data_IF_561378733643
#
_entry.id   IF_561378733643
#
_cell.length_a   1.000
_cell.length_b   1.000
_cell.length_c   1.000
_cell.angle_alpha   90.00
_cell.angle_beta   90.00
_cell.angle_gamma   90.00
#
_symmetry.space_group_name_H-M   'P 1'
#
loop_
_entity.id
_entity.type
_entity.pdbx_description
1 polymer ?
#
# COMPACT_ATOMS: atom_id res chain seq x y z
N UNK A 1 -17.79 -32.09 51.45
CA UNK A 1 -16.84 -31.12 51.99
C UNK A 1 -16.12 -30.85 51.22
N UNK A 2 -16.28 -29.39 51.14
CA UNK A 2 -15.75 -28.71 49.41
C UNK A 2 -15.33 -27.79 50.06
N UNK A 3 -13.13 -27.85 50.10
CA UNK A 3 -12.98 -26.45 50.80
C UNK A 3 -12.36 -25.52 49.00
N UNK A 4 -12.87 -24.08 49.60
CA UNK A 4 -13.25 -23.10 48.71
C UNK A 4 -11.83 -22.56 48.81
N UNK A 5 -10.82 -22.26 47.94
CA UNK A 5 -9.95 -21.56 47.87
C UNK A 5 -9.66 -20.03 47.22
N UNK A 6 -9.77 -19.06 48.12
CA UNK A 6 -9.95 -17.60 48.31
C UNK A 6 -8.89 -17.38 48.15
N UNK A 7 -8.43 -16.95 46.47
CA UNK A 7 -7.27 -16.22 46.00
C UNK A 7 -6.98 -14.43 46.50
N UNK A 8 -6.33 -13.86 47.22
CA UNK A 8 -6.62 -12.36 47.71
C UNK A 8 -5.82 -11.75 46.06
N UNK A 9 -6.12 -11.11 45.47
CA UNK A 9 -5.35 -9.97 44.98
C UNK A 9 -5.44 -8.37 45.72
N UNK A 10 -4.27 -8.18 46.48
CA UNK A 10 -3.97 -6.84 47.07
C UNK A 10 -3.23 -6.00 45.89
N UNK A 11 -3.55 -4.45 46.07
CA UNK A 11 -2.76 -3.87 46.16
C UNK A 11 -1.42 -3.51 45.02
N UNK A 12 -1.96 -2.41 43.91
CA UNK A 12 -1.85 -1.15 44.11
C UNK A 12 -0.35 -0.52 43.67
N UNK A 13 -0.58 0.06 42.37
CA UNK A 13 0.51 1.29 41.80
C UNK A 13 -0.17 2.70 41.52
N UNK A 14 0.33 3.21 42.52
CA UNK A 14 -0.24 4.91 42.53
C UNK A 14 0.74 5.63 41.36
N UNK A 15 -0.82 5.80 40.08
CA UNK A 15 0.05 6.89 39.38
C UNK A 15 0.38 8.40 39.73
N UNK A 16 0.90 9.06 39.47
CA UNK A 16 1.32 10.00 40.07
C UNK A 16 0.79 11.31 38.77
N UNK A 17 -0.10 12.22 38.82
CA UNK A 17 -0.09 13.18 37.71
C UNK A 17 1.13 14.00 37.78
N UNK A 18 1.63 14.25 36.48
CA UNK A 18 2.81 15.04 36.22
C UNK A 18 1.76 16.13 35.70
N UNK A 19 1.84 17.48 36.82
CA UNK A 19 1.68 18.71 36.17
C UNK A 19 2.10 19.44 35.60
N UNK A 20 2.22 19.31 34.11
CA UNK A 20 2.96 20.19 32.95
C UNK A 20 1.94 21.51 33.02
N UNK A 21 2.79 22.25 34.12
CA UNK A 21 2.44 23.88 33.47
C UNK A 21 2.75 24.59 32.67
N UNK A 22 2.26 23.92 31.70
CA UNK A 22 2.69 24.26 29.91
C UNK A 22 1.21 25.35 29.65
N UNK A 23 1.74 26.83 29.86
CA UNK A 23 0.88 28.03 29.09
C UNK A 23 -0.15 27.50 28.11
N UNK A 24 -1.36 27.41 28.56
CA UNK A 24 -3.13 27.51 28.30
C UNK A 24 -2.69 28.39 27.18
N UNK A 25 -2.07 28.33 25.87
CA UNK A 25 -2.73 28.68 24.80
C UNK A 25 -3.42 28.55 23.72
N UNK A 26 -4.74 29.31 23.88
CA UNK A 26 -6.29 29.01 23.54
C UNK A 26 -5.87 29.45 22.08
N UNK A 27 -5.51 28.44 21.11
CA UNK A 27 -5.31 28.72 20.06
C UNK A 27 -6.64 28.30 19.71
N UNK A 28 -7.84 29.15 19.29
CA UNK A 28 -8.97 29.55 18.60
C UNK A 28 -8.83 28.88 16.99
N UNK A 29 -8.69 27.62 16.24
CA UNK A 29 -8.35 27.29 15.67
C UNK A 29 -9.89 27.19 14.61
N UNK A 30 -10.21 28.39 13.97
CA UNK A 30 -11.20 28.81 12.98
C UNK A 30 -10.30 28.20 11.85
N UNK A 31 -11.29 27.83 10.94
CA UNK A 31 -10.84 27.41 9.05
C UNK A 31 -10.05 27.36 8.79
N UNK A 32 -8.92 26.54 8.65
CA UNK A 32 -7.74 26.42 7.79
C UNK A 32 -7.71 26.89 6.73
N UNK A 33 -7.86 27.46 6.20
CA UNK A 33 -7.52 27.89 4.88
C UNK A 33 -6.55 27.18 4.37
N UNK A 34 -6.21 26.38 3.36
CA UNK A 34 -4.78 25.39 3.13
C UNK A 34 -4.33 26.36 2.48
N UNK A 35 -3.48 26.76 3.21
CA UNK A 35 -1.73 27.73 3.54
C UNK A 35 -1.05 26.99 2.16
N UNK A 36 -0.54 26.87 0.84
CA UNK A 36 -0.37 26.33 0.01
C UNK A 36 1.16 26.36 0.64
N UNK A 37 1.94 25.05 1.44
CA UNK A 37 3.48 24.49 1.62
C UNK A 37 3.87 25.08 0.35
N UNK A 38 4.71 26.05 0.53
CA UNK A 38 5.84 27.16 -0.73
C UNK A 38 6.74 25.75 -0.52
N UNK A 39 6.61 24.89 -0.74
CA UNK A 39 7.98 24.05 -1.02
C UNK A 39 8.80 24.75 -2.09
N UNK A 40 10.17 25.30 -1.38
CA UNK A 40 11.26 25.97 -1.97
C UNK A 40 11.93 24.47 -2.03
N UNK A 41 12.10 23.65 -3.41
CA UNK A 41 13.19 22.89 -3.61
C UNK A 41 14.20 22.70 -3.40
N UNK A 42 14.58 21.84 -1.88
CA UNK A 42 15.85 22.15 -1.41
C UNK A 42 17.02 21.61 -2.75
N UNK A 43 18.36 22.21 -1.99
CA UNK A 43 19.67 22.55 -3.13
C UNK A 43 19.69 21.02 -3.32
N UNK A 44 20.20 20.45 -4.27
CA UNK A 44 20.49 19.04 -4.37
C UNK A 44 21.62 18.37 -3.69
N UNK A 45 22.48 19.24 -3.93
CA UNK A 45 23.62 18.62 -2.26
C UNK A 45 23.12 18.92 -1.01
N UNK A 46 22.07 19.30 -0.73
CA UNK A 46 21.30 19.28 1.15
C UNK A 46 20.71 18.07 0.60
N UNK A 47 19.88 17.40 -0.49
CA UNK A 47 19.42 16.38 -0.71
C UNK A 47 20.30 14.76 -0.61
N UNK A 48 21.48 14.70 -0.97
CA UNK A 48 22.10 14.21 -0.92
C UNK A 48 22.88 12.99 0.31
N UNK A 49 23.00 14.42 1.00
CA UNK A 49 23.47 14.16 2.88
C UNK A 49 22.06 13.87 3.62
N UNK A 50 21.07 14.48 3.19
CA UNK A 50 20.13 13.83 3.69
C UNK A 50 19.67 12.74 3.46
N UNK A 51 19.40 12.33 2.12
CA UNK A 51 19.90 10.54 1.81
C UNK A 51 20.56 9.90 2.27
N UNK A 52 21.85 10.05 2.54
CA UNK A 52 22.71 8.83 2.94
C UNK A 52 22.36 9.23 4.18
N UNK A 53 22.02 9.95 5.47
CA UNK A 53 21.39 10.10 6.64
C UNK A 53 19.74 9.10 6.82
N UNK A 54 18.96 9.52 6.02
CA UNK A 54 17.80 8.50 6.11
C UNK A 54 18.28 6.82 5.58
N UNK A 55 19.10 6.52 4.94
CA UNK A 55 19.44 5.16 4.25
C UNK A 55 19.66 4.42 5.95
N UNK A 56 21.19 5.59 6.33
CA UNK A 56 21.35 5.16 7.46
C UNK A 56 20.50 4.71 8.70
N UNK A 57 19.84 6.01 9.16
CA UNK A 57 18.69 5.49 9.96
C UNK A 57 17.32 4.34 9.33
N UNK A 58 17.15 4.17 8.24
CA UNK A 58 16.22 3.20 8.06
C UNK A 58 17.12 1.99 7.93
N UNK A 59 18.36 1.34 7.74
CA UNK A 59 18.78 0.71 8.28
C UNK A 59 18.73 0.13 9.74
N UNK A 60 19.42 0.99 10.11
CA UNK A 60 19.90 1.09 11.97
C UNK A 60 17.96 0.30 12.35
N UNK A 61 17.17 0.81 12.48
CA UNK A 61 15.65 1.04 12.57
C UNK A 61 14.98 -0.11 12.20
N UNK A 62 15.59 -0.95 11.15
CA UNK A 62 15.24 -2.51 10.61
C UNK A 62 16.29 -3.29 11.33
N UNK A 63 17.40 -3.05 11.47
CA UNK A 63 18.55 -3.89 12.36
C UNK A 63 17.59 -4.01 14.16
N UNK A 64 17.18 -2.61 14.56
CA UNK A 64 16.83 -3.16 16.30
C UNK A 64 15.78 -3.12 16.55
N UNK A 65 14.26 -2.50 15.56
CA UNK A 65 13.23 -2.62 16.03
C UNK A 65 11.85 -3.60 14.51
N UNK A 66 12.73 -3.71 13.24
CA UNK A 66 12.64 -4.07 12.33
C UNK A 66 11.44 -5.41 12.26
N UNK A 67 11.84 -6.40 13.44
CA UNK A 67 11.75 -8.00 13.38
C UNK A 67 10.21 -7.72 13.85
N UNK A 68 10.10 -6.99 15.23
CA UNK A 68 9.14 -6.60 16.11
C UNK A 68 7.76 -5.80 15.44
N UNK A 69 8.24 -4.91 14.80
CA UNK A 69 7.49 -3.87 14.03
C UNK A 69 6.61 -4.60 12.56
N UNK A 70 7.05 -5.21 11.96
CA UNK A 70 7.17 -5.61 10.55
C UNK A 70 6.51 -7.27 10.53
N UNK A 71 5.99 -7.95 11.87
CA UNK A 71 5.52 -9.07 12.24
C UNK A 71 4.19 -8.99 12.30
N UNK A 72 3.77 -7.39 12.41
CA UNK A 72 2.19 -7.27 12.37
C UNK A 72 1.84 -6.67 11.09
N UNK A 73 2.59 -6.89 10.20
CA UNK A 73 2.63 -6.51 8.89
C UNK A 73 2.85 -4.81 8.53
N UNK A 74 3.05 -3.71 9.23
CA UNK A 74 3.35 -2.88 9.55
C UNK A 74 5.01 -2.56 8.89
N UNK A 75 5.18 -0.99 8.47
CA UNK A 75 6.11 -0.58 7.48
C UNK A 75 7.36 -0.13 8.81
N UNK A 76 8.35 -0.69 9.32
CA UNK A 76 9.26 0.05 10.37
C UNK A 76 9.13 1.61 9.69
N UNK A 77 8.54 2.63 10.04
CA UNK A 77 8.88 3.98 9.90
C UNK A 77 9.70 4.87 11.09
N UNK A 78 10.83 5.46 10.80
CA UNK A 78 11.64 6.20 11.55
C UNK A 78 10.97 7.18 12.00
N UNK A 79 11.03 6.94 13.42
CA UNK A 79 10.23 8.88 14.16
C UNK A 79 10.62 9.68 13.33
N UNK A 80 11.80 10.11 13.14
CA UNK A 80 12.21 11.55 12.91
C UNK A 80 11.99 11.55 11.34
N UNK A 81 11.29 10.94 10.63
CA UNK A 81 10.58 10.96 9.27
C UNK A 81 10.03 12.01 9.35
N UNK A 82 9.10 11.71 9.63
CA UNK A 82 7.86 12.99 9.86
C UNK A 82 8.79 14.60 9.75
N UNK A 83 9.67 14.96 10.42
CA UNK A 83 9.78 15.97 11.25
C UNK A 83 11.27 16.25 10.14
N UNK A 84 12.35 15.35 9.91
CA UNK A 84 13.36 15.54 9.27
C UNK A 84 13.30 15.39 8.01
N UNK A 85 12.99 14.22 7.66
CA UNK A 85 13.38 13.67 6.21
C UNK A 85 12.03 14.03 5.06
N UNK A 86 11.02 13.43 5.19
CA UNK A 86 9.63 14.60 4.93
C UNK A 86 9.58 15.28 3.89
N UNK A 87 9.69 16.49 5.00
CA UNK A 87 10.08 17.95 3.75
C UNK A 87 10.75 17.73 2.91
N UNK A 88 12.28 17.31 2.84
CA UNK A 88 13.55 17.25 2.22
C UNK A 88 12.94 15.91 0.38
N UNK A 89 13.04 15.09 1.30
CA UNK A 89 12.94 13.57 0.78
C UNK A 89 11.23 13.18 0.24
N UNK A 90 10.49 13.73 0.53
CA UNK A 90 9.20 13.54 0.60
C UNK A 90 8.14 12.51 1.43
N UNK A 91 7.72 11.36 0.55
CA UNK A 91 6.87 9.98 0.96
C UNK A 91 7.41 9.33 1.74
N UNK A 92 7.60 8.52 3.11
CA UNK A 92 8.34 7.67 3.41
C UNK A 92 8.47 7.03 1.99
N UNK A 93 7.51 5.92 1.68
CA UNK A 93 6.92 4.74 0.74
C UNK A 93 7.83 5.10 -0.82
N UNK A 94 7.28 6.27 -1.34
CA UNK A 94 8.05 6.45 -2.57
C UNK A 94 9.56 7.20 -2.33
N UNK A 95 10.47 7.22 -1.38
CA UNK A 95 11.30 7.61 -1.37
C UNK A 95 12.25 6.03 -0.87
N UNK A 96 11.62 5.06 -0.26
CA UNK A 96 12.39 3.94 -0.22
C UNK A 96 11.63 3.07 -1.43
N UNK A 97 11.06 3.12 -2.26
CA UNK A 97 11.16 2.67 -3.88
C UNK A 97 11.65 3.43 -4.42
N UNK A 98 12.04 4.52 -4.30
CA UNK A 98 13.55 5.20 -5.04
C UNK A 98 14.66 4.49 -4.63
N UNK A 99 14.76 4.62 -4.08
CA UNK A 99 16.28 3.36 -3.34
C UNK A 99 16.56 1.99 -3.57
N UNK A 100 17.72 1.73 -4.51
CA UNK A 100 18.24 -0.02 -4.70
C UNK A 100 18.41 -0.53 -3.23
N UNK A 101 18.78 0.10 -2.43
CA UNK A 101 19.22 -0.62 -0.89
C UNK A 101 18.11 -0.86 -0.38
N UNK A 102 16.58 -0.92 0.00
CA UNK A 102 15.43 -1.16 -0.07
C UNK A 102 14.36 -2.26 -0.78
N UNK A 103 13.86 -3.00 -0.26
CA UNK A 103 12.47 -3.76 -1.11
C UNK A 103 11.55 -3.57 -0.27
N UNK A 104 10.43 -3.54 -0.77
CA UNK A 104 9.16 -3.17 -0.51
C UNK A 104 8.07 -4.28 -0.96
N UNK A 105 8.17 -5.02 0.29
CA UNK A 105 6.86 -6.28 0.27
C UNK A 105 6.17 -5.70 0.22
N UNK A 106 4.43 -5.94 -0.44
CA UNK A 106 3.12 -5.53 -0.25
C UNK A 106 2.82 -6.98 0.34
N UNK A 107 2.30 -6.20 1.85
CA UNK A 107 1.36 -6.74 3.04
C UNK A 107 -0.31 -7.08 2.25
N UNK A 108 -1.04 -7.48 3.33
CA UNK A 108 -2.92 -7.71 3.46
C UNK A 108 -2.72 -6.58 3.12
N UNK A 109 -3.86 -5.72 2.17
CA UNK A 109 -4.20 -4.47 1.84
C UNK A 109 -3.46 -3.10 1.75
N UNK A 110 -3.46 -2.24 2.46
CA UNK A 110 -2.42 -0.88 2.19
C UNK A 110 -0.96 -1.26 2.71
N UNK A 111 -0.99 -2.64 3.61
CA UNK A 111 0.47 -2.76 4.49
C UNK A 111 1.47 -2.82 3.63
N UNK A 112 2.39 -2.68 4.07
CA UNK A 112 3.77 -3.26 3.38
C UNK A 112 4.89 -2.92 4.86
N UNK A 113 5.66 -3.99 4.15
CA UNK A 113 7.05 -3.82 5.06
C UNK A 113 8.70 -3.72 4.29
N UNK A 114 9.48 -3.85 4.31
CA UNK A 114 10.73 -3.13 4.25
C UNK A 114 11.71 -4.27 4.65
N UNK A 115 12.57 -4.53 3.16
CA UNK A 115 14.01 -5.17 3.75
C UNK A 115 14.84 -5.07 3.15
N UNK A 116 15.92 -5.08 3.62
CA UNK A 116 17.40 -5.02 3.11
C UNK A 116 17.44 -5.70 1.93
N UNK A 117 18.06 -4.50 0.69
CA UNK A 117 18.37 -5.54 -0.41
C UNK A 117 20.26 -5.99 -0.52
N UNK A 118 20.35 -6.98 0.42
CA UNK A 118 21.76 -7.71 0.71
C UNK A 118 22.26 -8.46 -0.63
N UNK A 119 21.64 -8.36 -2.11
CA UNK A 119 21.38 -9.28 -3.27
C UNK A 119 21.38 -10.75 -2.15
N UNK A 120 21.16 -10.92 -0.95
CA UNK A 120 20.39 -12.66 -1.04
C UNK A 120 18.92 -12.83 -1.35
N UNK A 121 18.88 -13.52 -2.51
CA UNK A 121 17.35 -13.76 -2.31
C UNK A 121 16.51 -14.29 -1.06
N UNK A 122 15.89 -13.17 -0.89
CA UNK A 122 14.61 -13.10 0.09
C UNK A 122 13.91 -14.67 -0.43
N UNK A 123 13.74 -15.41 0.65
CA UNK A 123 12.54 -16.09 0.46
C UNK A 123 11.50 -15.10 -0.10
N UNK A 124 10.94 -15.80 -1.24
CA UNK A 124 9.87 -15.12 -2.00
C UNK A 124 8.91 -15.17 -0.88
N UNK A 125 8.52 -14.31 -0.33
CA UNK A 125 7.33 -14.19 0.53
C UNK A 125 6.30 -14.93 -0.65
N UNK A 126 5.90 -16.04 -0.33
CA UNK A 126 5.07 -16.60 -0.74
C UNK A 126 3.59 -16.23 -0.48
N UNK A 127 3.36 -14.56 -0.49
CA UNK A 127 1.82 -14.40 -1.20
C UNK A 127 1.94 -15.05 -2.24
N UNK A 128 0.92 -16.19 -1.67
CA UNK A 128 0.79 -17.17 -2.92
C UNK A 128 -0.80 -16.66 -3.95
N UNK A 129 0.17 -16.05 -4.67
CA UNK A 129 -0.22 -15.28 -6.03
C UNK A 129 -1.51 -16.28 -6.36
N UNK A 130 -2.42 -14.76 -5.83
CA UNK A 130 -3.89 -15.27 -5.82
C UNK A 130 -4.36 -15.39 -7.59
N UNK A 131 -4.59 -16.50 -7.72
CA UNK A 131 -5.24 -16.82 -9.32
C UNK A 131 -5.99 -15.49 -9.27
N UNK A 132 -6.17 -15.07 -10.59
CA UNK A 132 -6.88 -14.26 -11.29
C UNK A 132 -7.96 -14.30 -10.82
N UNK A 133 -8.56 -15.47 -11.09
CA UNK A 133 -10.16 -15.94 -10.23
C UNK A 133 -10.54 -15.57 -9.03
N UNK A 134 -9.23 -15.41 -8.05
CA UNK A 134 -9.88 -14.91 -7.03
C UNK A 134 -9.45 -13.37 -6.27
N UNK A 135 -9.12 -13.05 -7.29
CA UNK A 135 -9.15 -11.43 -7.11
C UNK A 135 -10.68 -10.97 -7.78
N UNK A 136 -11.32 -12.06 -8.82
CA UNK A 136 -12.47 -11.18 -9.18
C UNK A 136 -13.53 -11.89 -8.22
N UNK A 137 -13.53 -12.97 -7.75
CA UNK A 137 -14.40 -13.55 -6.38
C UNK A 137 -14.32 -12.30 -5.55
N UNK A 138 -13.45 -12.10 -5.08
CA UNK A 138 -13.17 -11.43 -3.93
C UNK A 138 -13.79 -9.51 -4.22
N UNK A 139 -13.52 -9.59 -5.58
CA UNK A 139 -14.18 -7.89 -5.80
C UNK A 139 -15.22 -8.05 -6.48
N UNK A 140 -15.78 -9.02 -6.67
CA UNK A 140 -17.93 -9.76 -6.49
C UNK A 140 -18.18 -9.60 -5.18
N UNK A 141 -17.43 -10.31 -4.35
CA UNK A 141 -18.21 -10.54 -3.21
C UNK A 141 -18.41 -9.22 -2.36
N UNK A 142 -16.82 -8.16 -2.25
CA UNK A 142 -17.06 -6.75 -2.07
C UNK A 142 -18.55 -5.95 -2.61
N UNK A 143 -18.28 -5.86 -4.04
CA UNK A 143 -19.63 -5.36 -4.13
C UNK A 143 -21.30 -6.10 -3.97
N UNK A 144 -21.31 -7.58 -3.85
CA UNK A 144 -22.48 -7.80 -2.91
C UNK A 144 -22.55 -7.44 -1.82
N UNK A 145 -21.28 -7.16 -0.54
CA UNK A 145 -21.44 -6.38 0.46
C UNK A 145 -22.21 -5.04 0.18
N UNK A 146 -21.40 -4.38 -0.79
CA UNK A 146 -22.03 -2.71 -0.71
C UNK A 146 -23.27 -2.75 -1.51
N UNK A 147 -24.19 -3.93 -2.26
CA UNK A 147 -25.28 -3.60 -2.61
C UNK A 147 -26.32 -3.98 -1.98
N UNK A 148 -25.97 -4.86 -0.77
CA UNK A 148 -26.71 -5.47 0.42
C UNK A 148 -26.32 -4.91 1.75
N UNK A 149 -26.82 -3.52 2.31
CA UNK A 149 -26.36 -3.04 3.82
C UNK A 149 -26.75 -4.03 4.90
N UNK A 150 -27.83 -4.73 5.01
CA UNK A 150 -28.43 -5.54 5.54
C UNK A 150 -27.25 -7.07 6.16
N UNK A 151 -26.10 -6.19 7.13
CA UNK A 151 -25.77 -7.52 7.16
C UNK A 151 -26.08 -8.97 7.56
N UNK A 152 -27.29 -9.26 8.40
CA UNK A 152 -27.75 -10.33 8.76
C UNK A 152 -27.99 -11.13 7.16
N UNK A 153 -28.55 -10.52 6.10
CA UNK A 153 -28.47 -11.12 5.15
C UNK A 153 -27.42 -11.45 4.27
N UNK A 154 -26.26 -11.18 4.37
CA UNK A 154 -25.01 -11.50 3.73
C UNK A 154 -24.61 -12.75 3.97
N UNK A 155 -24.94 -13.96 3.19
CA UNK A 155 -24.74 -15.27 2.99
C UNK A 155 -23.72 -15.61 1.86
N UNK A 156 -23.10 -16.32 2.26
CA UNK A 156 -21.49 -16.90 1.34
C UNK A 156 -22.90 -18.01 0.32
N UNK A 157 -23.31 -19.04 0.64
CA UNK A 157 -24.13 -19.50 0.14
C UNK A 157 -25.62 -18.73 -1.13
N UNK A 158 -26.06 -17.93 -0.41
CA UNK A 158 -26.68 -16.89 -1.57
C UNK A 158 -25.98 -16.47 -2.61
N UNK A 159 -24.43 -15.95 -2.14
CA UNK A 159 -23.80 -15.53 -3.27
C UNK A 159 -23.45 -15.95 -4.63
N UNK A 160 -22.81 -17.38 -3.65
CA UNK A 160 -22.78 -18.37 -4.58
C UNK A 160 -23.70 -19.33 -5.47
N UNK A 161 -25.01 -19.02 -5.18
CA UNK A 161 -26.41 -19.15 -5.33
C UNK A 161 -25.63 -18.85 -7.30
N UNK A 162 -26.26 -19.84 -8.15
CA UNK A 162 -26.04 -19.13 -9.79
C UNK A 162 -27.25 -18.39 -9.88
N UNK A 163 -27.38 -17.12 -10.30
CA UNK A 163 -28.46 -16.35 -10.77
C UNK A 163 -28.58 -16.83 -11.65
N UNK A 164 -30.13 -17.11 -11.96
CA UNK A 164 -30.53 -17.82 -12.95
C UNK A 164 -30.37 -16.78 -13.84
N UNK A 165 -29.69 -16.81 -14.82
CA UNK A 165 -29.21 -15.67 -15.27
C UNK A 165 -30.35 -15.27 -16.09
N UNK A 166 -31.18 -14.06 -16.34
CA UNK A 166 -31.67 -13.85 -16.50
C UNK A 166 -31.46 -13.55 -18.28
N UNK A 167 -32.68 -14.71 -18.75
CA UNK A 167 -32.30 -14.65 -20.44
C UNK A 167 -32.22 -13.44 -21.18
N UNK A 168 -31.83 -12.12 -20.85
CA UNK A 168 -31.35 -10.96 -21.12
C UNK A 168 -30.66 -11.65 -22.56
N UNK A 169 -31.14 -11.28 -23.74
CA UNK A 169 -30.37 -11.58 -25.04
C UNK A 169 -29.34 -10.70 -24.94
N UNK A 170 -28.01 -11.33 -25.28
CA UNK A 170 -26.75 -10.84 -24.50
C UNK A 170 -26.80 -9.50 -26.00
N UNK A 171 -27.08 -8.13 -25.53
CA UNK A 171 -26.74 -6.94 -26.35
C UNK A 171 -25.44 -6.85 -26.12
N UNK A 172 -24.95 -7.04 -27.42
CA UNK A 172 -23.05 -7.75 -27.91
C UNK A 172 -22.88 -6.32 -27.71
N UNK A 173 -21.94 -6.18 -26.71
CA UNK A 173 -21.14 -4.73 -26.96
C UNK A 173 -20.41 -4.39 -28.41
N UNK A 174 -21.25 -3.47 -29.25
CA UNK A 174 -20.58 -3.15 -30.33
C UNK A 174 -19.03 -2.51 -30.71
N UNK A 175 -18.11 -2.94 -29.69
CA UNK A 175 -17.08 -2.67 -29.41
C UNK A 175 -15.66 -3.93 -30.19
N UNK A 176 -16.07 -4.58 -31.07
CA UNK A 176 -15.36 -5.71 -32.04
C UNK A 176 -15.67 -5.15 -33.51
N UNK A 177 -15.71 -4.12 -34.15
CA UNK A 177 -15.76 -4.08 -35.50
C UNK A 177 -14.31 -2.98 -35.77
N UNK A 178 -13.82 -2.12 -34.85
CA UNK A 178 -12.36 -1.34 -35.60
C UNK A 178 -11.40 -2.42 -35.92
N UNK A 179 -11.21 -3.46 -35.64
CA UNK A 179 -10.23 -3.76 -35.71
C UNK A 179 -10.00 -4.85 -37.26
N UNK A 180 -10.57 -5.31 -37.81
CA UNK A 180 -10.92 -5.67 -39.22
C UNK A 180 -10.43 -4.84 -39.98
N UNK A 181 -10.05 -3.64 -40.10
CA UNK A 181 -9.60 -2.69 -41.47
C UNK A 181 -8.40 -2.10 -41.70
N UNK A 182 -7.63 -2.87 -40.61
CA UNK A 182 -6.10 -1.79 -41.24
C UNK A 182 -5.18 -3.36 -41.34
N UNK A 183 -5.53 -4.40 -41.96
CA UNK A 183 -5.15 -5.61 -42.75
C UNK A 183 -4.97 -5.52 -44.02
N UNK A 184 -5.01 -4.74 -45.47
CA UNK A 184 -4.85 -4.72 -46.41
C UNK A 184 -4.13 -3.85 -46.89
N UNK A 185 -2.64 -3.10 -46.63
CA UNK A 185 -1.76 -2.94 -47.79
C UNK A 185 -0.54 -3.21 -47.23
N UNK A 186 -0.22 -4.37 -48.43
CA UNK A 186 0.96 -5.27 -48.20
C UNK A 186 1.51 -4.56 -49.57
N UNK A 187 2.57 -4.52 -48.76
CA UNK A 187 3.77 -3.52 -49.44
C UNK A 187 3.63 -4.53 -51.08
N UNK A 188 4.02 -3.83 -52.58
CA UNK A 188 4.64 -4.33 -53.32
C UNK A 188 6.07 -3.64 -53.49
N UNK A 189 6.88 -4.90 -53.54
CA UNK A 189 7.97 -4.82 -54.45
C UNK A 189 8.43 -4.21 -56.04
N UNK A 190 9.33 -2.90 -55.68
CA UNK A 190 9.33 -2.45 -57.11
C UNK A 190 10.28 -3.18 -57.90
N UNK A 191 10.35 -3.73 -58.92
CA UNK A 191 11.18 -4.01 -60.01
C UNK A 191 12.30 -3.40 -60.46
N UNK A 192 13.50 -3.73 -60.37
CA UNK A 192 14.62 -3.10 -60.43
C UNK A 192 14.91 -3.62 -62.28
N UNK A 193 14.75 -2.58 -63.06
CA UNK A 193 15.12 -2.98 -65.12
C UNK A 193 16.96 -2.80 -64.36
N UNK A 194 17.53 -3.58 -65.64
CA UNK A 194 18.32 -3.95 -65.80
C UNK A 194 18.98 -2.98 -66.59
N UNK A 195 20.30 -2.22 -66.92
CA UNK A 195 20.31 -1.68 -68.02
C UNK A 195 21.92 -2.58 -68.29
N UNK A 196 22.06 -2.86 -69.55
CA UNK A 196 23.24 -3.34 -70.42
C UNK A 196 23.08 -3.29 -71.99
N UNK A 197 23.88 -2.10 -72.09
CA UNK A 197 24.29 -2.17 -73.44
C UNK A 197 23.82 -1.93 -74.86
#
# INVERSE_FOLDING_TARGET
MVQKTKVARKASTTKAPIKIDGEKVDVKVEGGKKTKNTFVPPSPEKQEEFTKLAISTITAALKDEGAKVQANGQPCIPKDWRLKFKPVLGPYKKFVLSQSSFRVLAGSGESYTIHLNDGSALPALNIPEREPWQREVAKAWRSYCLARPDAKKRSVDEFMKPADAPKHKAKEPAVVQAEKEMAVTQDQPKKKARKKI
#
